data_IF_573836341951
#
_entry.id   IF_573836341951
#
_cell.length_a   1.000
_cell.length_b   1.000
_cell.length_c   1.000
_cell.angle_alpha   90.00
_cell.angle_beta   90.00
_cell.angle_gamma   90.00
#
_symmetry.space_group_name_H-M   'P 1'
#
loop_
_entity.id
_entity.type
_entity.pdbx_description
1 polymer ?
#
# COMPACT_ATOMS: atom_id res chain seq x y z
N UNK A 1 11.64 -29.49 0.50
CA UNK A 1 10.01 -29.16 0.73
C UNK A 1 10.06 -27.28 0.10
N UNK A 2 9.20 -26.79 -0.93
CA UNK A 2 9.52 -25.94 -1.27
C UNK A 2 9.45 -24.57 -0.01
N UNK A 3 10.12 -23.57 0.22
CA UNK A 3 10.31 -22.43 1.11
C UNK A 3 8.47 -21.41 0.45
N UNK A 4 8.36 -21.47 1.74
CA UNK A 4 6.93 -20.55 1.71
C UNK A 4 7.00 -18.94 2.18
N UNK A 5 6.25 -18.27 1.41
CA UNK A 5 6.12 -16.70 2.15
C UNK A 5 4.37 -16.90 2.93
N UNK A 6 4.40 -16.16 3.96
CA UNK A 6 3.34 -15.83 4.92
C UNK A 6 3.07 -14.55 4.42
N UNK A 7 1.44 -14.32 4.43
CA UNK A 7 0.79 -12.91 4.28
C UNK A 7 -0.49 -12.81 5.18
N UNK A 8 -0.10 -11.58 6.01
CA UNK A 8 -1.43 -11.41 6.96
C UNK A 8 -2.17 -10.33 6.46
N UNK A 9 -2.89 -10.29 5.62
CA UNK A 9 -3.50 -8.81 4.76
C UNK A 9 -4.88 -8.88 5.68
N UNK A 10 -5.01 -7.03 5.98
CA UNK A 10 -6.40 -6.85 6.41
C UNK A 10 -7.13 -5.19 6.59
N UNK A 11 -7.56 -5.05 6.60
CA UNK A 11 -8.47 -3.86 7.09
C UNK A 11 -7.45 -2.81 8.21
N UNK A 12 -7.48 -1.64 7.96
CA UNK A 12 -7.26 -0.95 9.05
C UNK A 12 -7.51 -1.43 10.87
N UNK A 13 -7.10 -1.25 11.84
CA UNK A 13 -7.43 -1.49 13.24
C UNK A 13 -7.82 -2.71 13.21
N UNK A 14 -7.70 -3.61 12.15
CA UNK A 14 -7.66 -5.18 12.73
C UNK A 14 -7.68 -5.90 13.75
N UNK A 15 -6.08 -5.46 14.27
CA UNK A 15 -5.35 -5.95 15.29
C UNK A 15 -3.88 -6.88 14.47
N UNK A 16 -4.42 -6.70 13.35
CA UNK A 16 -3.26 -7.33 12.46
C UNK A 16 -1.84 -7.48 13.10
N UNK A 17 -0.85 -5.91 13.40
CA UNK A 17 0.18 -6.02 14.06
C UNK A 17 0.31 -6.55 15.18
N UNK A 18 -0.64 -6.93 16.06
CA UNK A 18 -0.29 -7.71 17.43
C UNK A 18 -0.52 -8.88 17.05
N UNK A 19 -0.75 -9.38 15.90
CA UNK A 19 -1.13 -10.53 15.56
C UNK A 19 0.10 -11.59 14.99
N UNK A 20 0.74 -10.71 14.09
CA UNK A 20 1.72 -10.26 13.28
C UNK A 20 2.97 -10.78 14.15
N UNK A 21 3.17 -9.58 15.39
CA UNK A 21 3.80 -9.94 16.23
C UNK A 21 4.06 -11.00 17.24
N UNK A 22 2.88 -11.91 17.64
CA UNK A 22 2.95 -12.82 18.48
C UNK A 22 2.91 -14.23 17.54
N UNK A 23 2.70 -14.20 16.12
CA UNK A 23 3.20 -14.82 15.27
C UNK A 23 4.51 -15.10 14.49
N UNK A 24 4.96 -14.14 14.26
CA UNK A 24 6.97 -13.76 14.28
C UNK A 24 7.36 -14.41 14.82
N UNK A 25 7.44 -14.38 16.75
CA UNK A 25 7.71 -14.88 17.55
C UNK A 25 8.08 -16.12 17.75
N UNK A 26 6.66 -16.63 17.69
CA UNK A 26 6.33 -18.60 17.75
C UNK A 26 7.05 -19.08 16.57
N UNK A 27 7.06 -18.26 15.49
CA UNK A 27 7.56 -19.29 13.94
C UNK A 27 8.82 -18.59 13.73
N UNK A 28 9.87 -17.70 14.72
CA UNK A 28 10.83 -17.29 14.42
C UNK A 28 10.97 -16.56 13.05
N UNK A 29 10.45 -15.92 12.56
CA UNK A 29 10.12 -15.00 11.61
C UNK A 29 10.16 -14.26 11.55
N UNK A 30 10.75 -12.95 10.55
CA UNK A 30 11.13 -11.57 10.34
C UNK A 30 9.50 -11.22 9.46
N UNK A 31 9.42 -10.02 9.69
CA UNK A 31 8.11 -9.00 9.67
C UNK A 31 8.73 -8.06 8.07
N UNK A 32 8.22 -8.06 6.88
CA UNK A 32 7.99 -7.20 5.84
C UNK A 32 6.55 -6.48 6.12
N UNK A 33 6.69 -5.02 6.00
CA UNK A 33 5.54 -4.17 5.90
C UNK A 33 5.12 -3.81 4.38
N UNK A 34 3.74 -4.17 4.16
CA UNK A 34 3.37 -4.20 3.00
C UNK A 34 1.94 -2.79 3.24
N UNK A 35 2.97 -1.93 3.59
CA UNK A 35 2.38 -0.39 4.18
C UNK A 35 3.01 0.55 3.27
N UNK A 36 2.26 1.38 2.09
CA UNK A 36 2.70 2.42 1.61
C UNK A 36 2.77 3.39 2.49
N UNK A 37 2.75 3.77 3.56
CA UNK A 37 2.95 5.21 4.21
C UNK A 37 4.12 4.46 5.43
N UNK A 38 3.82 3.91 5.95
CA UNK A 38 5.11 3.12 6.90
C UNK A 38 6.58 3.27 6.36
N UNK A 39 6.41 3.26 5.09
CA UNK A 39 7.93 2.98 4.63
C UNK A 39 8.29 4.57 4.60
N UNK A 40 7.73 6.44 4.88
CA UNK A 40 8.10 7.52 5.01
C UNK A 40 8.77 7.66 6.76
N UNK A 41 9.88 8.07 6.64
CA UNK A 41 10.75 8.91 7.72
C UNK A 41 9.86 9.24 8.46
N UNK A 42 9.55 9.28 9.62
CA UNK A 42 8.69 10.43 10.38
C UNK A 42 7.44 10.37 10.37
N UNK A 43 6.66 9.31 9.71
CA UNK A 43 5.47 9.02 9.23
C UNK A 43 5.10 8.10 10.48
N UNK A 44 5.10 8.22 11.59
CA UNK A 44 4.96 6.62 12.71
C UNK A 44 3.40 6.76 13.41
N UNK A 45 3.07 7.49 13.97
CA UNK A 45 1.86 7.87 14.95
C UNK A 45 0.67 7.64 13.50
N UNK A 46 0.59 8.29 12.63
CA UNK A 46 -0.53 8.22 11.58
C UNK A 46 -0.45 6.80 10.86
N UNK A 47 0.52 6.27 10.43
CA UNK A 47 1.04 4.86 9.75
C UNK A 47 1.22 3.84 11.05
N UNK A 48 0.92 4.29 11.96
CA UNK A 48 1.14 2.68 13.31
C UNK A 48 2.51 2.56 13.25
N UNK A 49 3.46 3.12 13.13
CA UNK A 49 4.60 1.93 12.90
C UNK A 49 5.04 1.24 13.96
N UNK A 50 5.22 -0.07 14.04
CA UNK A 50 5.58 -0.61 15.45
C UNK A 50 7.14 0.26 16.42
N UNK A 51 6.56 -0.04 18.05
CA UNK A 51 6.99 0.70 18.40
C UNK A 51 8.99 0.44 18.14
N UNK A 52 9.97 0.80 18.89
CA UNK A 52 11.22 0.99 19.20
C UNK A 52 11.45 -0.68 19.27
N UNK A 53 10.66 -0.63 20.82
CA UNK A 53 10.80 -2.16 21.44
C UNK A 53 10.40 -3.20 20.98
N UNK A 54 9.56 -3.26 20.04
CA UNK A 54 8.52 -4.40 18.83
C UNK A 54 9.89 -4.49 17.49
N UNK A 55 10.28 -3.59 17.54
CA UNK A 55 11.38 -3.64 16.28
C UNK A 55 13.04 -4.28 16.57
N UNK A 56 13.02 -4.19 18.24
CA UNK A 56 14.36 -4.81 18.96
C UNK A 56 14.18 -6.58 19.22
N UNK A 57 12.42 -6.47 19.46
CA UNK A 57 12.16 -8.10 19.43
C UNK A 57 12.26 -9.03 17.90
N UNK A 58 11.03 -8.26 17.30
CA UNK A 58 11.30 -8.80 15.57
C UNK A 58 12.07 -8.09 14.71
N UNK A 59 12.88 -8.43 14.14
CA UNK A 59 13.10 -8.10 12.50
C UNK A 59 12.15 -7.34 11.81
N UNK A 60 11.93 -5.81 11.32
CA UNK A 60 10.88 -5.37 10.41
C UNK A 60 11.78 -4.32 9.44
N UNK A 61 11.27 -5.50 8.32
CA UNK A 61 11.28 -4.86 7.08
C UNK A 61 10.34 -3.59 6.16
N UNK A 62 10.57 -2.99 5.54
CA UNK A 62 9.79 -1.94 4.79
C UNK A 62 9.00 -0.68 5.32
N UNK A 63 10.09 -0.51 6.68
CA UNK A 63 9.73 1.03 7.28
C UNK A 63 10.94 1.71 7.13
N UNK A 64 10.61 3.15 7.01
CA UNK A 64 11.54 4.16 6.80
C UNK A 64 12.69 4.22 5.86
N UNK A 65 11.72 3.76 4.51
CA UNK A 65 12.62 3.78 3.27
C UNK A 65 13.08 5.06 2.58
N UNK A 66 12.18 6.04 2.72
CA UNK A 66 12.18 7.43 2.00
C UNK A 66 11.91 8.16 2.98
N UNK A 67 12.65 9.47 2.57
CA UNK A 67 12.17 10.74 2.73
C UNK A 67 10.79 11.34 2.43
N UNK A 68 10.25 12.02 3.45
CA UNK A 68 8.24 12.30 2.86
C UNK A 68 8.07 13.32 1.88
N UNK A 69 9.74 13.97 1.31
CA UNK A 69 9.47 14.39 0.00
C UNK A 69 9.85 14.18 -0.89
N UNK A 70 9.79 12.08 -1.29
CA UNK A 70 10.38 11.40 -2.14
C UNK A 70 8.89 10.58 -2.68
N UNK A 71 9.09 10.72 -3.62
CA UNK A 71 8.21 9.56 -4.43
C UNK A 71 8.66 8.41 -4.05
N UNK A 72 7.68 7.64 -3.87
CA UNK A 72 8.06 5.81 -3.80
C UNK A 72 7.25 5.52 -4.24
N UNK A 73 7.15 4.21 -5.24
CA UNK A 73 6.07 3.85 -6.09
C UNK A 73 6.37 2.06 -5.30
N UNK A 74 5.10 1.53 -6.21
CA UNK A 74 5.20 0.03 -6.25
C UNK A 74 6.75 -0.77 -6.65
N UNK A 75 7.07 -0.06 -7.53
CA UNK A 75 8.37 -0.52 -8.43
C UNK A 75 9.63 -0.48 -7.89
N UNK A 76 9.76 0.52 -6.50
CA UNK A 76 10.82 0.64 -6.08
C UNK A 76 10.29 -0.28 -4.89
N UNK A 77 9.03 -0.38 -4.34
CA UNK A 77 8.87 -1.42 -3.55
C UNK A 77 9.26 -2.66 -3.54
N UNK A 78 8.52 -3.74 -4.64
CA UNK A 78 8.67 -4.55 -5.65
C UNK A 78 10.44 -4.75 -5.36
N UNK A 79 11.07 -3.99 -6.07
CA UNK A 79 12.70 -4.13 -5.60
C UNK A 79 13.22 -4.74 -4.34
N UNK A 80 12.48 -3.44 -3.33
CA UNK A 80 13.01 -3.80 -2.38
C UNK A 80 12.52 -4.86 -2.00
N UNK A 81 11.61 -5.57 -1.58
CA UNK A 81 11.00 -7.36 -1.46
C UNK A 81 11.59 -7.89 -1.64
N UNK A 82 12.02 -8.21 -2.77
CA UNK A 82 12.67 -9.21 -3.39
C UNK A 82 14.23 -9.33 -3.01
N UNK A 83 14.67 -8.53 -2.73
CA UNK A 83 15.93 -8.01 -1.96
C UNK A 83 15.88 -9.09 -0.46
N UNK A 84 14.80 -8.10 0.18
CA UNK A 84 14.69 -8.75 1.82
C UNK A 84 14.09 -10.20 1.50
N UNK A 85 13.45 -10.91 0.80
CA UNK A 85 13.12 -12.03 0.53
C UNK A 85 13.87 -13.08 0.30
N UNK A 86 14.88 -12.45 -0.20
CA UNK A 86 16.52 -13.44 -0.45
C UNK A 86 17.05 -13.30 0.30
N UNK A 87 16.87 -12.33 1.57
CA UNK A 87 18.08 -12.22 2.41
C UNK A 87 17.64 -12.76 3.66
N UNK A 88 15.99 -12.65 3.66
CA UNK A 88 15.92 -13.71 4.62
C UNK A 88 15.30 -15.23 4.85
N UNK A 89 15.22 -15.87 3.31
CA UNK A 89 15.31 -17.06 3.38
C UNK A 89 16.83 -17.60 2.92
N UNK A 90 17.54 -16.83 2.88
CA UNK A 90 19.14 -17.14 2.96
C UNK A 90 19.61 -17.36 4.28
N UNK A 91 18.95 -16.91 5.20
CA UNK A 91 19.06 -17.17 6.73
C UNK A 91 18.69 -18.11 7.65
N UNK A 92 17.69 -18.71 6.66
CA UNK A 92 16.78 -19.58 7.06
C UNK A 92 15.57 -19.29 7.90
N UNK A 93 14.99 -18.19 7.89
CA UNK A 93 14.14 -17.74 8.25
C UNK A 93 12.90 -17.44 7.33
N UNK A 94 11.85 -17.80 8.42
CA UNK A 94 10.05 -17.50 7.27
C UNK A 94 10.20 -15.93 7.41
N UNK A 95 9.53 -15.47 6.16
CA UNK A 95 8.99 -14.12 6.25
C UNK A 95 7.69 -14.46 6.02
N UNK A 96 6.89 -13.52 6.87
CA UNK A 96 5.78 -12.66 7.42
C UNK A 96 5.29 -11.50 6.62
N UNK A 97 4.96 -11.18 5.36
CA UNK A 97 4.49 -9.96 5.19
C UNK A 97 3.43 -9.34 5.49
N UNK A 98 3.18 -8.27 6.03
CA UNK A 98 1.98 -7.56 6.99
C UNK A 98 1.61 -6.34 5.91
N UNK A 99 0.14 -6.24 5.85
CA UNK A 99 -0.03 -4.98 5.62
C UNK A 99 -1.84 -5.12 5.10
N UNK A 100 -2.30 -3.80 4.82
CA UNK A 100 -3.31 -3.29 4.14
C UNK A 100 -3.44 -2.73 3.14
N UNK A 101 -1.96 -2.36 2.24
CA UNK A 101 -1.61 -1.75 1.20
C UNK A 101 -2.11 -2.30 -0.04
N UNK A 102 -3.27 -2.81 -0.61
CA UNK A 102 -3.65 -4.16 -1.65
C UNK A 102 -2.99 -4.12 -2.89
N UNK A 103 -2.34 -2.88 -3.65
CA UNK A 103 -1.66 -2.85 -4.67
C UNK A 103 -0.36 -3.41 -4.01
N UNK A 104 0.47 -3.47 -3.49
CA UNK A 104 1.97 -3.52 -2.75
C UNK A 104 1.79 -5.00 -2.39
N UNK A 105 0.53 -5.55 -2.04
CA UNK A 105 0.51 -7.25 -1.78
C UNK A 105 0.29 -7.84 -3.39
N UNK A 106 -0.18 -7.16 -4.12
CA UNK A 106 -0.29 -7.58 -5.39
C UNK A 106 0.77 -7.99 -6.35
N UNK A 107 2.02 -7.24 -6.10
CA UNK A 107 3.10 -7.53 -6.27
C UNK A 107 4.04 -8.64 -6.37
N UNK A 108 3.16 -9.65 -5.09
CA UNK A 108 3.77 -10.82 -4.49
C UNK A 108 3.11 -11.58 -5.39
N UNK A 109 2.01 -11.64 -5.97
CA UNK A 109 1.06 -13.24 -6.95
C UNK A 109 1.04 -12.59 -7.94
N UNK A 110 1.00 -11.31 -8.67
CA UNK A 110 0.70 -10.90 -9.95
C UNK A 110 2.13 -9.61 -10.48
N UNK A 111 2.27 -9.75 -11.73
CA UNK A 111 3.58 -8.70 -12.23
C UNK A 111 2.56 -7.29 -11.93
N UNK A 112 3.15 -6.24 -11.66
CA UNK A 112 2.30 -4.77 -11.45
C UNK A 112 3.57 -4.14 -12.16
N UNK A 113 4.11 -4.00 -12.82
CA UNK A 113 5.97 -3.10 -13.25
C UNK A 113 5.68 -3.85 -14.48
N UNK A 114 5.63 -3.27 -15.94
CA UNK A 114 6.73 -3.89 -16.55
C UNK A 114 8.31 -2.55 -16.63
N UNK A 115 9.06 -3.64 -17.38
CA UNK A 115 10.68 -2.90 -17.62
C UNK A 115 10.45 -1.94 -18.35
N UNK A 116 9.34 -0.76 -18.90
CA UNK A 116 9.36 0.17 -19.75
C UNK A 116 10.18 1.42 -18.77
N UNK A 117 11.08 2.07 -19.21
CA UNK A 117 11.62 2.83 -18.26
C UNK A 117 11.49 3.75 -19.18
N UNK A 118 10.76 5.04 -18.22
CA UNK A 118 10.18 6.25 -18.75
C UNK A 118 10.82 7.10 -18.05
N UNK A 119 11.76 8.07 -18.78
CA UNK A 119 12.80 9.02 -18.27
C UNK A 119 12.03 10.19 -17.88
N UNK A 120 12.71 11.38 -17.26
CA UNK A 120 11.69 12.41 -16.41
C UNK A 120 11.41 13.14 -17.74
N UNK A 121 12.31 13.54 -18.83
CA UNK A 121 12.00 14.21 -20.15
C UNK A 121 10.56 14.11 -20.35
N UNK A 122 10.58 12.23 -20.59
CA UNK A 122 9.11 11.80 -21.35
C UNK A 122 8.00 12.09 -20.17
N UNK A 123 8.52 12.21 -18.68
CA UNK A 123 6.98 12.79 -17.91
C UNK A 123 6.80 14.27 -17.38
N UNK A 124 7.55 14.85 -18.15
CA UNK A 124 7.99 16.24 -18.18
C UNK A 124 6.82 16.67 -19.53
N UNK A 125 7.17 15.94 -20.44
CA UNK A 125 6.57 16.37 -21.23
C UNK A 125 5.54 15.91 -21.59
N UNK A 126 4.82 14.63 -20.84
CA UNK A 126 3.49 14.11 -20.98
C UNK A 126 2.69 14.94 -20.33
N UNK A 127 3.20 15.95 -18.40
CA UNK A 127 2.84 16.17 -17.19
C UNK A 127 2.55 17.77 -18.21
N UNK A 128 2.94 18.50 -19.19
CA UNK A 128 3.02 19.94 -19.82
C UNK A 128 2.00 19.38 -20.82
N UNK A 129 1.70 18.19 -21.73
CA UNK A 129 0.75 18.07 -22.60
C UNK A 129 -0.64 18.13 -22.04
N UNK A 130 -0.80 17.17 -20.60
CA UNK A 130 -1.98 17.48 -19.40
C UNK A 130 -2.22 18.86 -19.41
N UNK A 131 -1.19 19.61 -18.97
CA UNK A 131 -1.96 21.02 -18.70
C UNK A 131 -2.17 22.16 -19.61
N UNK A 132 -1.67 21.44 -20.49
CA UNK A 132 -2.22 22.44 -21.77
C UNK A 132 -3.21 22.24 -22.30
N UNK A 133 -4.06 20.89 -22.16
CA UNK A 133 -4.54 19.83 -23.44
C UNK A 133 -5.83 19.77 -22.63
N UNK A 134 -5.60 19.43 -21.55
CA UNK A 134 -6.26 17.87 -20.78
C UNK A 134 -6.12 16.81 -20.87
N UNK A 135 -7.35 15.87 -20.77
CA UNK A 135 -7.33 14.77 -20.98
C UNK A 135 -7.84 14.70 -22.81
N UNK A 136 -8.30 15.42 -23.40
CA UNK A 136 -8.40 15.59 -24.66
C UNK A 136 -6.98 15.06 -25.45
N UNK A 137 -6.29 16.19 -25.05
CA UNK A 137 -4.75 16.13 -25.79
C UNK A 137 -3.64 14.66 -25.54
N UNK A 138 -4.10 14.14 -24.29
CA UNK A 138 -3.73 12.39 -24.01
C UNK A 138 -4.17 11.56 -24.41
N UNK A 139 -5.54 12.12 -24.95
CA UNK A 139 -6.23 11.02 -25.62
C UNK A 139 -5.91 10.81 -27.49
N UNK A 140 -5.82 12.07 -27.95
CA UNK A 140 -5.42 12.29 -29.08
C UNK A 140 -4.05 11.69 -29.28
N UNK A 141 -3.41 11.90 -28.60
CA UNK A 141 -1.58 11.51 -28.85
C UNK A 141 -1.72 9.90 -28.59
N UNK A 142 -2.35 9.41 -27.68
CA UNK A 142 -2.37 8.12 -27.35
C UNK A 142 -3.55 7.75 -28.65
N UNK A 143 -4.33 8.19 -29.31
CA UNK A 143 -5.08 7.72 -30.32
C UNK A 143 -4.10 7.05 -31.36
N UNK A 144 -3.09 8.16 -31.74
CA UNK A 144 -1.95 8.89 -33.10
C UNK A 144 -1.19 7.44 -32.74
N UNK A 145 -0.33 7.27 -31.55
CA UNK A 145 0.70 6.40 -31.39
C UNK A 145 0.13 4.52 -30.86
N UNK A 146 -1.18 4.65 -30.61
CA UNK A 146 -1.89 3.67 -30.92
C UNK A 146 -2.79 3.22 -32.48
N UNK A 147 -2.42 4.27 -33.43
CA UNK A 147 -3.13 3.82 -34.77
C UNK A 147 -4.89 3.76 -34.83
N UNK A 148 -5.32 4.31 -33.80
CA UNK A 148 -6.73 4.37 -33.39
C UNK A 148 -7.18 3.06 -32.88
N UNK A 149 -6.45 2.17 -32.91
CA UNK A 149 -6.78 0.64 -31.66
C UNK A 149 -7.74 1.20 -30.63
N UNK A 150 -8.52 0.48 -30.03
CA UNK A 150 -9.13 0.63 -28.58
C UNK A 150 -8.22 0.69 -27.45
N UNK A 151 -8.10 1.39 -26.70
CA UNK A 151 -6.99 2.34 -26.03
C UNK A 151 -7.48 0.63 -24.87
N UNK A 152 -8.31 0.09 -23.98
CA UNK A 152 -8.65 -0.43 -23.02
C UNK A 152 -8.30 0.02 -21.92
N UNK A 153 -8.99 1.28 -21.37
CA UNK A 153 -8.52 1.53 -20.28
C UNK A 153 -9.83 2.59 -19.95
N UNK A 154 -10.00 3.16 -18.64
CA UNK A 154 -10.59 4.07 -18.40
C UNK A 154 -9.97 5.50 -18.95
N UNK A 155 -10.84 5.91 -19.77
CA UNK A 155 -10.28 7.66 -20.59
C UNK A 155 -11.18 8.45 -19.68
N UNK A 156 -11.86 8.02 -19.25
CA UNK A 156 -11.75 9.71 -17.83
C UNK A 156 -11.04 9.49 -16.43
N UNK A 157 -9.83 8.80 -16.68
CA UNK A 157 -8.97 8.64 -15.44
C UNK A 157 -7.55 9.31 -15.72
N UNK A 158 -7.41 10.38 -15.65
CA UNK A 158 -6.35 11.18 -15.85
C UNK A 158 -5.18 10.59 -16.11
N UNK A 159 -5.12 9.88 -14.57
CA UNK A 159 -3.52 8.97 -13.98
C UNK A 159 -3.22 8.00 -15.27
N UNK A 160 -4.34 6.97 -15.34
CA UNK A 160 -4.33 6.16 -16.29
C UNK A 160 -3.78 6.31 -17.65
N UNK A 161 -4.42 7.93 -18.32
CA UNK A 161 -4.07 8.05 -19.63
C UNK A 161 -2.56 8.38 -19.37
N UNK A 162 -1.94 9.28 -18.65
CA UNK A 162 -0.63 9.72 -18.27
C UNK A 162 0.25 8.54 -18.19
N UNK A 163 0.13 7.72 -17.57
CA UNK A 163 0.97 6.64 -17.64
C UNK A 163 0.67 5.57 -18.66
N UNK A 164 0.16 5.39 -19.52
CA UNK A 164 -0.14 5.25 -20.90
C UNK A 164 0.67 5.47 -21.66
N UNK A 165 0.49 6.88 -22.22
CA UNK A 165 0.93 7.70 -22.79
C UNK A 165 2.43 7.66 -22.52
N UNK A 166 2.64 8.03 -21.63
CA UNK A 166 4.42 7.74 -20.40
C UNK A 166 4.90 6.29 -21.33
N UNK A 167 4.41 5.03 -20.99
CA UNK A 167 4.73 3.90 -21.44
C UNK A 167 4.88 4.17 -23.23
N UNK A 168 3.62 4.18 -23.89
CA UNK A 168 3.84 4.12 -25.00
C UNK A 168 4.95 4.81 -25.93
N UNK A 169 5.34 6.05 -24.94
CA UNK A 169 6.43 6.72 -25.63
C UNK A 169 7.89 6.45 -25.12
N UNK A 170 8.05 5.87 -23.82
CA UNK A 170 9.28 4.90 -23.38
C UNK A 170 9.53 3.67 -23.71
N UNK A 171 8.59 3.30 -24.46
CA UNK A 171 8.65 1.87 -24.95
C UNK A 171 8.93 1.96 -26.50
N UNK A 172 8.22 2.98 -26.96
CA UNK A 172 7.96 2.90 -29.11
C UNK A 172 6.53 1.79 -29.34
N UNK A 173 5.76 1.22 -28.07
CA UNK A 173 4.63 0.27 -28.19
C UNK A 173 3.50 0.82 -28.12
N UNK A 174 2.63 0.30 -28.96
CA UNK A 174 1.04 0.02 -28.58
C UNK A 174 0.81 -0.39 -27.36
N UNK A 175 0.09 0.22 -26.95
CA UNK A 175 -1.21 -0.50 -25.60
C UNK A 175 -1.16 -1.72 -25.57
N UNK A 176 -1.74 -2.53 -26.66
CA UNK A 176 -2.47 -3.37 -27.41
C UNK A 176 -0.77 -4.73 -26.79
N UNK A 177 0.22 -4.35 -27.27
CA UNK A 177 1.64 -4.63 -27.30
C UNK A 177 2.22 -5.31 -25.80
N UNK A 178 2.11 -4.01 -25.56
CA UNK A 178 2.59 -3.50 -23.40
C UNK A 178 1.53 -4.57 -23.02
N UNK A 179 0.16 -4.57 -23.45
CA UNK A 179 -0.33 -5.69 -22.70
C UNK A 179 -0.05 -6.80 -22.78
N UNK A 180 0.09 -7.41 -24.29
CA UNK A 180 0.75 -9.07 -24.48
C UNK A 180 2.07 -9.22 -23.60
N UNK A 181 3.12 -8.10 -23.62
CA UNK A 181 4.12 -8.23 -22.83
C UNK A 181 3.99 -8.50 -21.68
N UNK A 182 3.48 -7.87 -21.01
CA UNK A 182 2.83 -7.54 -19.33
C UNK A 182 1.96 -9.62 -19.19
N UNK A 183 1.19 -9.22 -19.89
CA UNK A 183 0.71 -10.86 -19.61
C UNK A 183 1.83 -11.99 -19.32
N UNK A 184 2.55 -11.65 -20.36
CA UNK A 184 3.93 -12.83 -20.57
C UNK A 184 4.40 -12.77 -19.81
N UNK A 185 4.58 -12.18 -18.83
CA UNK A 185 5.49 -11.62 -17.28
C UNK A 185 5.27 -12.91 -16.29
N UNK A 186 6.63 -13.65 -16.02
CA UNK A 186 6.72 -14.43 -15.32
C UNK A 186 5.85 -14.16 -13.58
N UNK A 187 5.13 -15.08 -13.07
CA UNK A 187 4.26 -14.97 -12.16
C UNK A 187 5.41 -14.32 -10.56
N UNK A 188 5.29 -13.73 -10.06
CA UNK A 188 6.44 -13.15 -9.06
C UNK A 188 6.40 -14.13 -7.94
N UNK A 189 7.84 -14.61 -7.92
CA UNK A 189 8.30 -15.50 -6.31
C UNK A 189 7.55 -17.23 -6.99
N UNK A 190 7.28 -17.37 -8.30
CA UNK A 190 6.91 -18.44 -8.34
C UNK A 190 6.99 -19.76 -7.91
N UNK A 191 8.42 -20.25 -7.65
CA UNK A 191 8.92 -21.27 -6.54
C UNK A 191 8.76 -21.01 -5.48
N UNK A 192 8.05 -19.95 -4.47
CA UNK A 192 7.49 -20.37 -3.50
C UNK A 192 6.16 -20.85 -3.38
N UNK A 193 6.05 -21.64 -2.32
CA UNK A 193 4.57 -21.75 -1.61
C UNK A 193 3.88 -20.36 -0.90
N UNK A 194 3.07 -19.75 -1.13
CA UNK A 194 1.94 -18.67 -0.66
C UNK A 194 1.24 -18.72 0.72
N UNK A 195 1.13 -18.59 1.70
CA UNK A 195 0.05 -18.61 2.88
C UNK A 195 -0.92 -17.09 2.95
N UNK A 196 -1.43 -17.10 2.93
CA UNK A 196 -2.81 -16.24 2.66
C UNK A 196 -3.44 -16.21 4.08
N UNK A 197 -3.37 -15.30 4.77
CA UNK A 197 -4.47 -15.09 5.60
C UNK A 197 -5.16 -13.29 5.80
N UNK A 198 -6.21 -13.04 5.73
CA UNK A 198 -7.02 -12.18 5.37
C UNK A 198 -8.22 -11.68 6.78
N UNK A 199 -7.06 -10.88 7.87
CA UNK A 199 -7.94 -10.11 9.63
C UNK A 199 -8.76 -9.53 9.09
N UNK A 200 -10.43 -9.47 8.85
CA UNK A 200 -11.52 -9.13 9.34
C UNK A 200 -12.15 -8.73 10.55
N UNK A 201 -12.96 -7.65 10.76
CA UNK A 201 -13.57 -7.52 11.58
C UNK A 201 -15.35 -7.46 11.73
N UNK A 202 -16.30 -7.44 12.85
CA UNK A 202 -17.44 -7.17 12.79
C UNK A 202 -17.23 -5.48 12.77
N UNK A 203 -18.25 -4.80 12.25
CA UNK A 203 -18.55 -3.40 12.11
C UNK A 203 -18.39 -2.85 13.29
N UNK A 204 -19.12 -3.02 14.04
CA UNK A 204 -19.40 -2.25 15.76
C UNK A 204 -18.05 -2.83 16.69
N UNK A 205 -17.38 -3.69 16.17
CA UNK A 205 -15.84 -3.92 16.80
C UNK A 205 -15.27 -2.95 16.71
N UNK A 206 -15.08 -2.91 15.14
CA UNK A 206 -14.13 -2.28 14.12
C UNK A 206 -14.55 -0.71 14.27
N UNK A 207 -15.44 -0.22 14.31
CA UNK A 207 -15.86 1.22 15.06
C UNK A 207 -15.47 1.76 16.22
N UNK A 208 -15.51 1.51 16.90
CA UNK A 208 -15.22 1.34 18.66
C UNK A 208 -13.21 1.10 18.09
N UNK A 209 -12.78 0.07 17.56
CA UNK A 209 -11.27 0.26 17.43
C UNK A 209 -10.78 1.69 16.77
N UNK A 210 -11.52 1.99 15.78
CA UNK A 210 -11.02 3.22 14.83
C UNK A 210 -10.85 4.37 15.75
N UNK A 211 -12.11 4.47 16.26
CA UNK A 211 -12.47 5.71 17.45
C UNK A 211 -11.03 5.69 18.58
N UNK A 212 -11.22 4.71 19.12
CA UNK A 212 -10.09 4.85 20.26
C UNK A 212 -8.78 4.71 19.64
N UNK A 213 -8.43 3.78 18.55
CA UNK A 213 -7.10 4.66 18.14
C UNK A 213 -7.19 5.90 17.65
N UNK A 214 -7.92 6.31 17.08
CA UNK A 214 -8.17 7.88 16.41
C UNK A 214 -7.80 8.68 17.42
N UNK A 215 -8.20 8.33 18.74
CA UNK A 215 -8.25 9.34 19.86
C UNK A 215 -6.67 9.32 20.34
N UNK A 216 -6.01 7.70 20.73
CA UNK A 216 -5.04 7.76 20.96
C UNK A 216 -3.58 8.27 20.39
N UNK A 217 -4.02 8.22 19.06
CA UNK A 217 -3.28 9.05 17.72
C UNK A 217 -2.55 10.83 18.12
N UNK A 218 -4.58 10.90 18.38
CA UNK A 218 -4.07 12.57 18.57
C UNK A 218 -3.60 12.90 19.91
N UNK A 219 -3.95 12.26 20.93
CA UNK A 219 -3.09 12.06 22.51
C UNK A 219 -1.74 12.00 22.57
N UNK A 220 -1.28 11.30 21.63
CA UNK A 220 0.21 10.86 21.76
C UNK A 220 0.96 11.82 20.19
N UNK A 221 0.07 12.77 20.00
CA UNK A 221 1.13 13.80 19.29
C UNK A 221 0.84 13.72 18.11
N UNK A 222 -0.16 13.01 17.28
CA UNK A 222 0.00 13.26 15.28
C UNK A 222 -0.08 14.70 14.85
N UNK A 223 -0.70 15.70 15.92
CA UNK A 223 -0.90 17.17 15.50
C UNK A 223 0.70 17.80 14.93
N UNK A 224 1.63 17.85 16.00
CA UNK A 224 2.62 17.46 16.56
C UNK A 224 3.94 17.30 15.18
N UNK A 225 3.60 15.79 15.05
CA UNK A 225 3.89 14.85 14.12
C UNK A 225 3.97 15.60 12.79
N UNK A 226 2.37 15.83 12.31
CA UNK A 226 2.42 16.88 10.89
C UNK A 226 3.24 17.85 10.47
N UNK A 227 3.09 18.81 11.51
CA UNK A 227 3.26 20.15 11.59
C UNK A 227 5.30 19.78 11.35
N UNK A 228 5.60 19.07 12.15
CA UNK A 228 7.14 18.44 12.20
C UNK A 228 7.42 18.08 10.62
N UNK A 229 6.05 17.08 10.12
CA UNK A 229 6.42 16.57 8.91
C UNK A 229 6.21 17.75 7.80
N UNK A 230 5.55 18.68 7.70
CA UNK A 230 5.25 19.57 6.71
C UNK A 230 6.67 20.92 6.86
N UNK A 231 6.82 21.01 8.11
CA UNK A 231 8.39 21.63 7.97
C UNK A 231 9.82 20.87 7.31
N UNK A 232 9.51 19.90 6.60
CA UNK A 232 10.43 18.59 6.24
C UNK A 232 9.88 18.57 5.09
N UNK A 233 8.92 19.20 3.88
CA UNK A 233 8.48 19.46 2.84
C UNK A 233 7.32 18.59 2.54
N UNK A 234 6.48 17.59 3.54
CA UNK A 234 5.75 16.86 3.52
C UNK A 234 4.88 17.28 2.38
N UNK A 235 4.32 18.24 2.45
CA UNK A 235 3.19 18.67 1.19
C UNK A 235 3.72 18.49 0.19
N UNK A 236 4.92 18.36 -0.26
CA UNK A 236 5.53 18.23 -1.46
C UNK A 236 4.89 16.88 -2.54
N UNK A 237 4.88 15.88 -1.45
CA UNK A 237 4.44 14.37 -1.76
C UNK A 237 3.23 14.14 -1.68
N UNK A 238 2.17 14.44 -2.93
CA UNK A 238 1.30 13.81 -2.91
C UNK A 238 0.40 13.06 -2.28
N UNK A 239 1.42 11.47 -2.60
CA UNK A 239 0.89 10.18 -2.03
C UNK A 239 1.15 10.28 -0.35
N UNK A 240 2.06 10.71 -0.03
CA UNK A 240 2.19 10.72 1.48
C UNK A 240 1.20 11.98 1.96
N UNK A 241 1.01 13.21 1.66
CA UNK A 241 0.33 14.36 2.48
C UNK A 241 -1.22 13.69 2.08
N UNK A 242 -1.57 12.91 1.14
CA UNK A 242 -3.11 12.36 1.00
C UNK A 242 -3.39 11.24 1.78
N UNK A 243 -2.63 11.15 2.65
CA UNK A 243 -2.76 9.54 3.68
C UNK A 243 -4.15 10.32 4.75
N UNK A 244 -4.68 9.37 5.20
CA UNK A 244 -5.50 8.74 6.30
C UNK A 244 -4.80 9.49 7.18
N UNK A 245 -5.37 10.26 7.89
CA UNK A 245 -4.76 10.89 9.50
C UNK A 245 -4.22 12.10 9.13
N UNK A 246 -3.44 11.74 8.51
CA UNK A 246 -2.38 13.25 7.74
C UNK A 246 -3.14 14.16 7.16
N UNK A 247 -3.58 14.04 6.18
CA UNK A 247 -4.62 14.95 5.47
C UNK A 247 -5.96 15.68 6.50
N UNK A 248 -6.18 14.65 7.15
CA UNK A 248 -7.01 15.28 8.23
C UNK A 248 -6.88 16.41 8.78
N UNK A 249 -5.77 16.00 9.76
CA UNK A 249 -4.76 16.93 10.35
C UNK A 249 -4.00 18.33 9.34
N UNK A 250 -3.85 17.76 8.34
CA UNK A 250 -3.71 19.23 7.24
C UNK A 250 -4.77 20.60 7.39
N UNK A 251 -5.99 19.88 7.14
CA UNK A 251 -7.24 20.70 7.01
C UNK A 251 -7.47 21.27 8.30
N UNK A 252 -7.05 20.53 9.44
CA UNK A 252 -7.16 21.32 10.33
C UNK A 252 -6.43 22.52 10.64
N UNK A 253 -5.01 22.03 10.24
CA UNK A 253 -3.73 23.10 10.29
C UNK A 253 -3.83 24.25 9.18
N UNK A 254 -4.82 24.13 8.63
CA UNK A 254 -5.20 25.20 7.84
C UNK A 254 -6.71 25.85 8.09
N UNK A 255 -7.29 25.42 9.41
CA UNK A 255 -8.20 26.38 9.31
C UNK A 255 -9.91 25.59 8.57
N UNK A 256 -9.93 24.58 7.99
CA UNK A 256 -10.87 24.38 7.05
C UNK A 256 -11.92 23.43 8.10
N UNK A 257 -11.28 22.69 9.32
CA UNK A 257 -12.24 22.46 9.82
C UNK A 257 -11.63 22.49 11.65
N UNK A 258 -12.35 22.64 12.35
CA UNK A 258 -12.39 22.74 13.68
C UNK A 258 -11.49 21.64 14.90
N UNK A 259 -11.30 21.77 15.69
CA UNK A 259 -9.96 20.89 17.14
C UNK A 259 -11.64 19.74 17.23
N UNK A 260 -13.06 19.96 17.47
CA UNK A 260 -13.35 19.00 17.50
C UNK A 260 -13.91 18.09 16.68
N UNK A 261 -13.70 18.72 15.41
CA UNK A 261 -14.61 18.21 14.03
C UNK A 261 -12.93 16.97 13.51
N UNK A 262 -11.63 17.03 14.14
CA UNK A 262 -10.93 16.22 13.62
C UNK A 262 -10.67 14.99 13.70
N UNK A 263 -11.10 14.56 14.99
CA UNK A 263 -11.60 12.81 15.33
C UNK A 263 -12.19 12.44 14.36
N UNK A 264 -13.72 13.10 14.22
CA UNK A 264 -14.73 12.52 13.61
C UNK A 264 -14.72 12.50 11.98
N UNK A 265 -13.51 13.45 11.41
CA UNK A 265 -13.28 13.84 10.19
C UNK A 265 -11.79 12.56 10.13
N UNK A 266 -10.74 12.05 10.83
CA UNK A 266 -10.02 11.03 11.19
C UNK A 266 -11.04 9.50 10.58
N UNK A 267 -11.71 9.58 11.68
CA UNK A 267 -12.41 8.44 12.16
C UNK A 267 -13.42 8.09 10.36
N UNK A 268 -13.77 9.10 9.78
CA UNK A 268 -14.71 9.08 8.54
C UNK A 268 -13.85 8.63 7.29
N UNK A 269 -12.87 9.13 7.36
CA UNK A 269 -11.69 8.60 5.75
C UNK A 269 -10.92 7.48 6.15
N UNK A 270 -11.09 6.71 7.55
CA UNK A 270 -10.67 5.70 8.20
C UNK A 270 -11.61 4.59 7.18
N UNK A 271 -12.69 4.82 7.62
CA UNK A 271 -14.13 3.94 7.76
C UNK A 271 -13.91 4.18 5.93
N UNK A 272 -13.92 5.17 5.35
CA UNK A 272 -13.57 5.03 3.67
C UNK A 272 -12.16 3.88 3.17
N UNK A 273 -11.58 4.28 4.26
CA UNK A 273 -10.16 3.10 3.72
C UNK A 273 -10.47 1.71 4.13
N UNK A 274 -10.95 1.58 4.88
CA UNK A 274 -11.52 0.31 5.32
C UNK A 274 -12.19 -0.43 4.08
N UNK A 275 -13.28 0.48 3.77
CA UNK A 275 -14.56 -0.21 2.64
C UNK A 275 -13.52 -0.31 1.64
N UNK A 276 -12.43 0.53 1.09
CA UNK A 276 -11.86 0.27 -0.09
C UNK A 276 -10.72 -1.25 0.15
N UNK A 277 -10.22 -1.14 1.18
CA UNK A 277 -9.09 -2.33 1.52
C UNK A 277 -10.32 -3.63 1.50
N UNK A 278 -11.57 -3.83 2.18
CA UNK A 278 -12.42 -5.34 1.86
C UNK A 278 -12.70 -4.85 0.76
N UNK A 279 -13.30 -4.37 -0.26
CA UNK A 279 -13.54 -4.17 -1.44
C UNK A 279 -12.55 -5.34 -2.29
N UNK A 280 -10.91 -4.61 -1.66
CA UNK A 280 -9.64 -5.06 -3.11
C UNK A 280 -9.81 -6.45 -2.37
N UNK A 281 -9.61 -6.69 -0.54
CA UNK A 281 -9.80 -8.64 -0.63
C UNK A 281 -10.33 -9.49 -1.06
N UNK A 282 -11.08 -9.14 -0.95
CA UNK A 282 -13.09 -9.83 -1.37
C UNK A 282 -12.86 -10.40 -2.38
N UNK A 283 -11.81 -9.58 -3.85
CA UNK A 283 -11.86 -9.53 -5.01
C UNK A 283 -10.65 -10.18 -5.35
N UNK A 284 -9.39 -10.18 -4.66
CA UNK A 284 -7.81 -10.83 -4.45
C UNK A 284 -7.61 -12.15 -3.52
N UNK A 285 -8.10 -12.07 -2.71
CA UNK A 285 -7.79 -13.40 -1.35
C UNK A 285 -8.92 -14.32 -1.40
N UNK A 286 -8.42 -15.16 -1.66
CA UNK A 286 -9.54 -16.41 -1.21
C UNK A 286 -10.45 -16.44 -0.41
N UNK A 287 -12.15 -16.29 -0.33
CA UNK A 287 -12.97 -16.65 0.45
C UNK A 287 -12.25 -17.59 1.89
N UNK A 288 -11.83 -18.04 1.99
CA UNK A 288 -11.47 -19.10 3.01
C UNK A 288 -10.11 -18.50 4.08
N UNK A 289 -9.50 -17.64 2.86
CA UNK A 289 -8.39 -17.17 4.07
C UNK A 289 -8.69 -15.73 4.59
N UNK A 290 -10.09 -15.46 4.42
CA UNK A 290 -10.58 -14.51 5.48
C UNK A 290 -11.32 -15.10 6.90
N UNK A 291 -10.69 -14.27 8.23
CA UNK A 291 -11.03 -14.69 9.37
C UNK A 291 -11.84 -13.40 9.98
N UNK A 292 -12.72 -13.77 9.99
CA UNK A 292 -13.76 -12.54 10.45
C UNK A 292 -13.98 -13.15 12.10
N UNK A 293 -13.17 -11.72 13.08
CA UNK A 293 -12.93 -11.94 14.32
C UNK A 293 -14.36 -11.04 14.45
N UNK A 294 -15.02 -11.57 16.34
CA UNK A 294 -16.36 -11.04 16.63
C UNK A 294 -15.61 -9.72 17.66
N UNK A 295 -16.78 -9.45 17.98
CA UNK A 295 -16.38 -8.39 19.24
C UNK A 295 -15.62 -8.91 20.75
N UNK A 296 -15.07 -8.33 21.23
CA UNK A 296 -14.11 -8.93 22.37
C UNK A 296 -13.51 -10.00 22.51
N UNK A 297 -12.91 -10.37 20.93
CA UNK A 297 -12.49 -11.39 20.54
C UNK A 297 -10.56 -10.92 20.43
N UNK A 298 -9.63 -11.47 20.67
CA UNK A 298 -8.27 -11.60 20.43
C UNK A 298 -7.85 -12.25 19.37
N UNK A 299 -7.49 -11.79 18.18
CA UNK A 299 -6.71 -13.11 17.49
C UNK A 299 -5.36 -13.84 17.91
N UNK A 300 -5.63 -15.10 17.97
CA UNK A 300 -4.48 -16.25 18.61
C UNK A 300 -3.92 -16.44 17.54
N UNK A 301 -2.32 -16.25 17.78
CA UNK A 301 -1.52 -16.99 16.34
C UNK A 301 -1.91 -18.33 16.25
N UNK A 302 -2.46 -19.36 17.23
CA UNK A 302 -2.41 -20.94 16.97
C UNK A 302 -4.04 -21.26 16.52
N UNK A 303 -4.98 -20.14 16.53
CA UNK A 303 -6.34 -20.15 15.61
C UNK A 303 -6.14 -19.91 13.77
N UNK A 304 -4.91 -19.73 13.57
CA UNK A 304 -5.14 -19.16 12.24
C UNK A 304 -5.42 -19.93 11.05
N UNK A 305 -6.52 -19.53 10.22
CA UNK A 305 -6.99 -21.21 9.18
C UNK A 305 -6.22 -20.27 7.74
N UNK A 306 -4.47 -20.45 7.51
CA UNK A 306 -3.97 -20.31 6.61
C UNK A 306 -4.07 -20.98 4.99
N UNK A 307 -5.06 -20.13 4.18
CA UNK A 307 -5.04 -20.50 2.82
C UNK A 307 -4.26 -20.49 1.82
N UNK A 308 -3.62 -21.77 1.16
CA UNK A 308 -2.82 -21.36 -0.02
C UNK A 308 -3.16 -20.13 -1.20
N UNK A 309 -2.41 -19.77 -0.90
CA UNK A 309 -2.38 -18.48 -2.12
C UNK A 309 -2.54 -18.65 -3.10
N UNK A 310 -3.24 -18.19 -4.72
CA UNK A 310 -2.96 -18.93 -5.94
C UNK A 310 -2.29 -17.50 -6.53
#
# INVERSE_FOLDING_TARGET
MRECLYFLAGVTSSGKSALAMSWAASQNAEILSCDSIALYRGMDLGAAKPSAEDRKRIPHHGLDLAEVTEGFDVSKYERYAQRVVSEVVSRGKKLLVVGGSGFYLQSFFEPIVDEVVVTDEIREQVENLYESKGIEGLLDQLGELNQGEPLGLDELNPRRLLRALERCLGSGLKLSQLRERFESMPVPYASFAKQCLWLDRENEDLEARIESRTVKMIEMGLVEETETLIERGFLANPAACSSVGYRDVCSYLRNEITRDELIPAICTSTRKLVSKQRKWFRKRFPSSSRNLIGPNKESRSDELNWSSGT
#
